data_IF_244104418676
#
_entry.id   IF_244104418676
#
_cell.length_a   1.000
_cell.length_b   1.000
_cell.length_c   1.000
_cell.angle_alpha   90.00
_cell.angle_beta   90.00
_cell.angle_gamma   90.00
#
_symmetry.space_group_name_H-M   'P 1'
#
loop_
_entity.id
_entity.type
_entity.pdbx_description
1 polymer ?
#
# COMPACT_ATOMS: atom_id res chain seq x y z
N UNK A 1 -11.86 30.64 12.86
CA UNK A 1 -12.07 30.29 10.99
C UNK A 1 -11.94 29.74 10.37
N UNK A 2 -12.98 29.11 9.97
CA UNK A 2 -13.10 28.11 9.18
C UNK A 2 -11.94 28.15 7.66
N UNK A 3 -10.97 27.23 7.95
CA UNK A 3 -9.97 27.25 6.86
C UNK A 3 -11.13 26.52 6.18
N UNK A 4 -11.18 27.56 4.66
CA UNK A 4 -11.51 27.14 3.56
C UNK A 4 -10.19 26.32 2.55
N UNK A 5 -10.42 24.63 2.60
CA UNK A 5 -10.01 23.88 1.93
C UNK A 5 -9.72 24.25 0.36
N UNK A 6 -8.68 24.67 0.05
CA UNK A 6 -8.63 25.22 -1.56
C UNK A 6 -8.52 23.73 -2.41
N UNK A 7 -9.25 23.33 -2.65
CA UNK A 7 -9.54 22.11 -3.37
C UNK A 7 -9.08 22.17 -5.03
N UNK A 8 -9.03 23.71 -5.21
CA UNK A 8 -8.91 24.09 -6.61
C UNK A 8 -7.90 24.24 -7.25
N UNK A 9 -6.48 23.91 -6.57
CA UNK A 9 -5.70 23.45 -7.70
C UNK A 9 -5.33 22.06 -8.22
N UNK A 10 -6.23 21.41 -7.41
CA UNK A 10 -6.13 19.84 -8.16
C UNK A 10 -6.61 20.12 -9.47
N UNK A 11 -5.22 19.38 -10.18
CA UNK A 11 -5.40 19.07 -11.83
C UNK A 11 -7.05 18.34 -12.17
N UNK A 12 -7.57 17.21 -10.68
CA UNK A 12 -8.25 16.75 -11.39
C UNK A 12 -9.69 17.09 -11.41
N UNK A 13 -10.03 18.45 -10.74
CA UNK A 13 -11.05 19.29 -10.72
C UNK A 13 -11.57 19.89 -11.85
N UNK A 14 -12.68 19.71 -12.06
CA UNK A 14 -13.24 20.13 -13.43
C UNK A 14 -12.94 19.00 -14.72
N UNK A 15 -11.88 18.13 -14.59
CA UNK A 15 -11.65 17.02 -15.74
C UNK A 15 -12.49 16.02 -15.49
N UNK A 16 -13.38 15.90 -16.85
CA UNK A 16 -13.63 14.72 -16.77
C UNK A 16 -13.42 13.52 -17.15
N UNK A 17 -13.83 12.08 -16.78
CA UNK A 17 -12.99 10.71 -17.00
C UNK A 17 -13.03 10.37 -18.18
N UNK A 18 -14.07 10.81 -19.12
CA UNK A 18 -13.19 10.39 -20.51
C UNK A 18 -12.39 11.41 -21.14
N UNK A 19 -12.40 12.44 -20.70
CA UNK A 19 -11.23 13.78 -21.56
C UNK A 19 -9.80 13.31 -20.76
N UNK A 20 -9.64 12.67 -19.25
CA UNK A 20 -8.45 12.61 -18.43
C UNK A 20 -7.66 10.98 -19.21
N UNK A 21 -8.94 10.15 -19.16
CA UNK A 21 -8.51 8.95 -20.39
C UNK A 21 -7.78 9.26 -21.66
N UNK A 22 -8.73 10.08 -22.36
CA UNK A 22 -8.20 10.50 -24.00
C UNK A 22 -7.02 10.87 -23.83
N UNK A 23 -6.34 12.10 -22.42
CA UNK A 23 -5.19 12.40 -22.84
C UNK A 23 -4.03 11.05 -22.56
N UNK A 24 -4.46 10.59 -21.56
CA UNK A 24 -3.16 9.19 -21.29
C UNK A 24 -3.18 8.43 -22.42
N UNK A 25 -4.25 7.86 -22.86
CA UNK A 25 -4.09 6.81 -24.07
C UNK A 25 -3.53 7.64 -25.41
N UNK A 26 -4.07 8.87 -25.30
CA UNK A 26 -3.03 9.58 -26.66
C UNK A 26 -1.35 9.53 -26.12
N UNK A 27 -0.95 10.26 -25.07
CA UNK A 27 0.39 10.04 -25.21
C UNK A 27 0.84 8.21 -24.61
N UNK A 28 0.27 7.14 -24.13
CA UNK A 28 1.19 6.35 -23.88
C UNK A 28 0.49 5.26 -24.49
N UNK A 29 -0.49 5.09 -25.04
CA UNK A 29 -1.73 3.71 -25.72
C UNK A 29 -2.00 2.96 -24.49
N UNK A 30 -2.77 1.92 -25.12
CA UNK A 30 -3.73 1.10 -24.47
C UNK A 30 -2.60 -0.19 -23.19
N UNK A 31 -1.66 -0.48 -24.83
CA UNK A 31 -0.54 -1.47 -24.16
C UNK A 31 0.39 -1.01 -22.69
N UNK A 32 1.15 0.17 -22.38
CA UNK A 32 1.12 0.54 -21.75
C UNK A 32 0.34 1.09 -20.33
N UNK A 33 -0.74 1.10 -20.53
CA UNK A 33 -1.52 1.34 -19.29
C UNK A 33 -1.88 0.22 -18.78
N UNK A 34 -1.84 -0.84 -19.40
CA UNK A 34 -1.91 -2.34 -19.43
C UNK A 34 -1.37 -3.03 -18.47
N UNK A 35 0.03 -2.36 -18.76
CA UNK A 35 1.61 -3.10 -18.39
C UNK A 35 1.58 -2.59 -16.65
N UNK A 36 1.17 -1.39 -17.09
CA UNK A 36 1.54 -0.58 -15.44
C UNK A 36 0.53 -0.70 -14.79
N UNK A 37 -1.16 -0.65 -15.31
CA UNK A 37 -2.13 -0.60 -13.99
C UNK A 37 -2.85 -1.90 -13.91
N UNK A 38 -2.64 -2.92 -14.77
CA UNK A 38 -3.01 -4.67 -14.79
C UNK A 38 -4.37 -3.87 -14.75
N UNK A 39 -5.18 -3.60 -15.74
CA UNK A 39 -6.62 -3.32 -15.55
C UNK A 39 -6.82 -3.85 -17.01
N UNK A 40 -7.77 -4.95 -16.88
CA UNK A 40 -8.13 -5.92 -17.53
C UNK A 40 -9.09 -4.89 -19.02
N UNK A 41 -9.74 -4.20 -18.76
CA UNK A 41 -10.58 -3.30 -19.84
C UNK A 41 -9.45 -2.48 -20.47
N UNK A 42 -8.08 -2.35 -20.34
CA UNK A 42 -7.33 -2.11 -21.49
C UNK A 42 -6.71 -2.96 -22.34
N UNK A 43 -6.94 -4.63 -21.97
CA UNK A 43 -6.35 -5.68 -22.75
C UNK A 43 -7.40 -6.20 -23.52
N UNK A 44 -8.60 -6.27 -23.02
CA UNK A 44 -9.72 -7.28 -23.92
C UNK A 44 -11.06 -5.46 -24.38
N UNK A 45 -10.45 -5.90 -26.06
CA UNK A 45 -11.29 -4.64 -26.69
C UNK A 45 -10.78 -3.29 -25.77
N UNK A 46 -9.50 -2.59 -26.51
CA UNK A 46 -9.16 -1.32 -25.99
C UNK A 46 -10.05 -0.28 -26.72
N UNK A 47 -10.84 -0.01 -25.90
CA UNK A 47 -12.10 1.62 -26.44
C UNK A 47 -12.02 2.24 -25.26
N UNK A 48 -11.80 3.85 -25.73
CA UNK A 48 -12.26 4.93 -24.65
C UNK A 48 -13.62 4.96 -24.30
N UNK A 49 -14.71 4.91 -24.90
CA UNK A 49 -16.28 4.20 -24.50
C UNK A 49 -16.05 3.03 -23.79
N UNK A 50 -15.67 1.66 -23.89
CA UNK A 50 -16.12 0.62 -22.98
C UNK A 50 -14.79 0.90 -21.54
N UNK A 51 -13.55 1.63 -21.79
CA UNK A 51 -13.08 2.11 -20.46
C UNK A 51 -13.93 2.65 -19.72
N UNK A 52 -14.29 4.12 -20.15
CA UNK A 52 -15.35 4.87 -19.23
C UNK A 52 -15.99 4.30 -18.60
N UNK A 53 -17.14 3.51 -19.82
CA UNK A 53 -18.20 2.79 -18.72
C UNK A 53 -17.97 1.64 -17.64
N UNK A 54 -16.94 0.77 -18.20
CA UNK A 54 -16.05 0.34 -17.17
C UNK A 54 -15.73 0.97 -15.63
N UNK A 55 -14.47 2.59 -16.11
CA UNK A 55 -14.31 2.52 -14.71
C UNK A 55 -15.78 3.44 -13.56
N UNK A 56 -16.65 3.65 -14.66
CA UNK A 56 -17.95 4.75 -13.98
C UNK A 56 -18.20 3.33 -12.91
N UNK A 57 -18.28 2.25 -12.67
CA UNK A 57 -19.05 0.77 -12.31
C UNK A 57 -17.61 0.62 -10.96
N UNK A 58 -16.64 0.90 -11.77
CA UNK A 58 -15.32 0.41 -10.88
C UNK A 58 -14.27 1.46 -10.49
N UNK A 59 -15.18 1.80 -8.91
CA UNK A 59 -14.17 3.27 -8.48
C UNK A 59 -13.29 3.11 -7.75
N UNK A 60 -12.40 1.77 -7.46
CA UNK A 60 -10.58 1.57 -7.62
C UNK A 60 -10.25 1.58 -8.56
N UNK A 61 -10.84 1.03 -9.70
CA UNK A 61 -9.96 1.54 -11.36
C UNK A 61 -9.71 2.70 -11.37
N UNK A 62 -11.00 3.58 -11.41
CA UNK A 62 -11.02 4.67 -11.66
C UNK A 62 -9.93 5.81 -11.03
N UNK A 63 -9.53 5.18 -9.84
CA UNK A 63 -8.74 6.10 -8.33
C UNK A 63 -7.37 5.60 -8.98
N UNK A 64 -6.83 4.04 -9.25
CA UNK A 64 -5.91 3.99 -9.72
C UNK A 64 -5.54 4.60 -11.34
N UNK A 65 -6.51 5.01 -11.98
CA UNK A 65 -6.15 5.97 -13.27
C UNK A 65 -5.86 7.06 -12.94
N UNK A 66 -6.61 7.95 -12.19
CA UNK A 66 -6.60 9.29 -11.92
C UNK A 66 -5.06 9.45 -10.82
N UNK A 67 -4.65 8.39 -10.20
CA UNK A 67 -3.52 8.44 -9.74
C UNK A 67 -2.32 8.20 -10.57
N UNK A 68 -2.64 7.77 -11.93
CA UNK A 68 -1.87 7.22 -12.35
C UNK A 68 -1.43 8.81 -13.23
N UNK A 69 -2.08 9.18 -13.77
CA UNK A 69 -2.73 10.58 -14.28
C UNK A 69 -1.89 11.68 -13.73
N UNK A 70 -1.69 11.56 -12.10
CA UNK A 70 -1.35 12.63 -11.44
C UNK A 70 0.29 12.54 -11.23
N UNK A 71 0.29 11.37 -10.99
CA UNK A 71 2.11 11.02 -10.84
C UNK A 71 2.48 10.82 -11.96
N UNK A 72 2.53 10.11 -13.07
CA UNK A 72 3.05 9.53 -14.18
C UNK A 72 2.87 10.57 -15.07
N UNK A 73 1.62 10.83 -15.86
CA UNK A 73 1.15 12.18 -16.78
C UNK A 73 2.00 13.66 -16.12
N UNK A 74 0.82 13.64 -15.06
CA UNK A 74 1.67 15.40 -14.84
C UNK A 74 2.91 15.55 -13.64
N UNK A 75 3.18 14.08 -13.35
CA UNK A 75 4.56 13.78 -12.46
C UNK A 75 4.38 14.79 -11.19
N UNK A 76 3.71 14.90 -10.48
CA UNK A 76 3.84 15.72 -9.59
C UNK A 76 4.42 14.95 -8.43
N UNK A 77 5.32 16.07 -7.37
CA UNK A 77 5.82 15.61 -6.29
C UNK A 77 5.34 14.79 -5.38
N UNK A 78 5.69 13.66 -4.79
CA UNK A 78 5.11 12.56 -4.00
C UNK A 78 4.42 13.30 -2.69
N UNK A 79 2.74 13.62 -1.99
CA UNK A 79 2.14 13.41 -1.17
C UNK A 79 2.55 12.75 0.17
N UNK A 80 2.21 13.80 1.27
CA UNK A 80 2.54 13.43 2.43
C UNK A 80 1.21 11.86 2.82
N UNK A 81 1.54 11.83 4.28
CA UNK A 81 1.04 10.00 4.26
C UNK A 81 -0.25 10.12 4.09
N UNK A 82 -0.77 11.31 4.82
CA UNK A 82 -2.07 11.57 5.20
C UNK A 82 -2.68 11.72 4.41
N UNK A 83 -2.21 12.76 3.02
CA UNK A 83 -2.99 12.83 1.43
C UNK A 83 -2.76 11.98 1.09
N UNK A 84 -2.15 10.66 0.95
CA UNK A 84 -2.00 9.39 0.08
C UNK A 84 -3.73 8.91 0.38
N UNK A 85 -3.77 8.98 1.99
CA UNK A 85 -4.79 8.20 2.45
C UNK A 85 -5.95 8.35 2.17
N UNK A 86 -6.55 9.27 1.16
CA UNK A 86 -7.31 10.22 0.72
C UNK A 86 -7.51 10.30 -0.92
N UNK A 87 -8.70 9.90 -1.40
CA UNK A 87 -8.83 9.68 -2.55
C UNK A 87 -8.16 10.55 -3.63
N UNK A 88 -7.91 10.26 -4.68
CA UNK A 88 -6.99 11.32 -5.61
C UNK A 88 -7.66 12.62 -6.06
N UNK A 89 -8.32 12.84 -5.89
CA UNK A 89 -10.06 14.14 -6.40
C UNK A 89 -9.60 15.21 -5.15
N UNK A 90 -9.80 14.03 -3.96
CA UNK A 90 -9.99 15.03 -2.66
C UNK A 90 -8.48 15.44 -1.95
N UNK A 91 -7.44 15.20 -2.55
CA UNK A 91 -5.71 15.85 -1.97
C UNK A 91 -6.21 16.87 -2.15
N UNK A 92 -5.04 17.57 -1.65
CA UNK A 92 -5.06 19.10 -1.31
C UNK A 92 -3.80 18.91 -2.31
N UNK A 93 -3.22 19.68 -3.28
CA UNK A 93 -1.81 20.32 -4.17
C UNK A 93 -1.56 21.70 -3.40
N UNK A 94 -0.10 21.58 -2.91
CA UNK A 94 0.16 23.12 -2.20
C UNK A 94 0.55 24.24 -3.87
N UNK A 95 0.17 25.28 -3.65
CA UNK A 95 -0.20 26.29 -4.65
C UNK A 95 0.82 26.68 -5.78
N UNK A 96 2.14 26.16 -5.17
CA UNK A 96 3.24 26.44 -5.75
C UNK A 96 3.79 25.48 -6.64
N UNK A 97 3.08 23.82 -6.64
CA UNK A 97 3.41 22.55 -7.41
C UNK A 97 2.75 22.75 -8.51
N UNK A 98 3.76 22.79 -10.00
CA UNK A 98 3.22 23.15 -11.37
C UNK A 98 3.14 21.48 -12.02
N UNK A 99 2.45 21.14 -12.78
CA UNK A 99 2.65 19.83 -13.42
C UNK A 99 3.82 19.70 -14.45
N UNK A 100 4.33 18.70 -14.54
CA UNK A 100 6.14 18.80 -15.91
C UNK A 100 5.49 17.43 -16.32
N UNK A 101 6.28 17.64 -17.53
CA UNK A 101 6.21 16.49 -18.80
C UNK A 101 5.85 15.27 -18.13
N UNK A 102 4.88 14.57 -19.05
CA UNK A 102 4.80 13.15 -18.63
C UNK A 102 6.14 12.25 -18.64
N UNK A 103 6.13 11.59 -17.40
CA UNK A 103 6.94 10.56 -17.40
C UNK A 103 7.58 9.46 -18.65
N UNK A 104 8.09 9.38 -18.89
CA UNK A 104 8.46 8.19 -19.94
C UNK A 104 8.72 7.06 -19.38
N UNK A 105 7.25 6.08 -19.75
CA UNK A 105 6.93 5.02 -19.61
C UNK A 105 7.37 3.32 -20.69
N UNK A 106 8.57 3.28 -20.39
CA UNK A 106 8.42 1.82 -21.16
C UNK A 106 7.72 0.35 -20.76
N UNK A 107 7.46 -0.30 -21.79
CA UNK A 107 7.27 -1.52 -21.86
C UNK A 107 8.16 -2.68 -21.33
N UNK A 108 9.34 -2.52 -21.52
CA UNK A 108 10.19 -3.10 -20.67
C UNK A 108 10.45 -3.14 -19.09
N UNK A 109 10.24 -1.55 -18.91
CA UNK A 109 10.35 -1.32 -17.56
C UNK A 109 9.31 -1.95 -16.53
N UNK A 110 8.22 -2.03 -17.05
CA UNK A 110 6.89 -2.40 -16.46
C UNK A 110 7.44 -4.40 -16.49
N UNK A 111 7.63 -4.79 -17.21
CA UNK A 111 7.89 -6.00 -17.22
C UNK A 111 8.91 -6.40 -16.50
N UNK A 112 9.93 -5.86 -16.23
CA UNK A 112 11.12 -5.61 -15.13
C UNK A 112 10.52 -5.86 -13.60
N UNK A 113 10.08 -4.63 -13.54
CA UNK A 113 8.79 -4.62 -12.29
C UNK A 113 7.77 -5.91 -11.94
N UNK A 114 7.10 -6.91 -13.28
CA UNK A 114 6.41 -7.85 -12.99
C UNK A 114 7.54 -8.82 -12.55
N UNK A 115 8.33 -8.72 -12.73
CA UNK A 115 9.55 -10.30 -12.63
C UNK A 115 10.18 -9.85 -11.46
N UNK A 116 10.17 -9.00 -11.05
CA UNK A 116 11.00 -8.27 -9.76
C UNK A 116 9.63 -9.13 -8.84
N UNK A 117 8.63 -8.69 -8.86
CA UNK A 117 6.92 -8.72 -7.86
C UNK A 117 7.16 -10.23 -7.77
N UNK A 118 6.97 -11.14 -9.18
CA UNK A 118 6.81 -12.60 -9.13
C UNK A 118 8.17 -13.40 -8.41
N UNK A 119 9.31 -13.07 -8.81
CA UNK A 119 10.39 -13.44 -7.99
C UNK A 119 10.31 -13.27 -6.28
N UNK A 120 10.26 -11.95 -5.92
CA UNK A 120 9.81 -11.82 -4.55
C UNK A 120 8.77 -12.60 -3.71
N UNK A 121 7.62 -12.96 -4.86
CA UNK A 121 6.18 -13.85 -4.19
C UNK A 121 6.65 -15.20 -4.09
N UNK A 122 7.82 -15.55 -4.98
CA UNK A 122 8.12 -17.08 -5.19
C UNK A 122 9.16 -17.43 -3.64
N UNK A 123 9.92 -16.33 -3.83
CA UNK A 123 10.79 -16.19 -2.88
C UNK A 123 9.97 -16.39 -1.44
N UNK A 124 9.20 -15.55 -1.44
CA UNK A 124 8.34 -15.20 0.21
C UNK A 124 7.62 -16.53 0.33
N UNK A 125 6.73 -17.32 -0.95
CA UNK A 125 6.13 -18.65 -1.07
C UNK A 125 7.10 -19.68 -0.38
N UNK A 126 8.56 -19.77 -0.86
CA UNK A 126 9.54 -20.93 -0.20
C UNK A 126 9.87 -20.57 1.03
N UNK A 127 9.59 -19.49 1.74
CA UNK A 127 9.83 -19.22 2.84
C UNK A 127 8.90 -19.37 4.11
N UNK A 128 7.55 -19.07 3.60
CA UNK A 128 6.58 -19.43 4.54
C UNK A 128 6.41 -21.07 4.56
N UNK A 129 7.04 -22.01 3.63
CA UNK A 129 6.81 -23.46 3.41
C UNK A 129 7.84 -24.04 4.52
N UNK A 130 8.85 -23.55 4.84
CA UNK A 130 9.79 -23.47 5.82
C UNK A 130 9.61 -23.61 6.77
N UNK A 131 8.70 -22.53 7.27
CA UNK A 131 8.01 -21.72 8.63
C UNK A 131 6.93 -22.90 9.07
N UNK A 132 5.90 -23.47 7.73
CA UNK A 132 4.97 -24.50 8.40
C UNK A 132 5.27 -26.05 8.52
N UNK A 133 6.55 -26.37 8.10
CA UNK A 133 7.25 -27.61 8.65
C UNK A 133 7.58 -27.94 9.74
N UNK A 134 7.62 -27.66 10.66
CA UNK A 134 7.48 -28.01 12.43
C UNK A 134 6.61 -29.04 12.84
N UNK A 135 7.30 -30.46 12.63
CA UNK A 135 6.50 -31.20 13.17
C UNK A 135 6.04 -31.32 14.14
N UNK A 136 4.81 -31.18 14.65
CA UNK A 136 3.97 -30.93 15.89
C UNK A 136 4.67 -32.41 16.52
N UNK A 137 6.01 -31.70 17.47
CA UNK A 137 6.45 -32.64 18.37
C UNK A 137 6.00 -32.42 19.98
N UNK A 138 5.18 -33.00 20.30
CA UNK A 138 5.27 -33.58 21.31
C UNK A 138 4.94 -32.79 22.84
N UNK A 139 3.60 -32.52 23.00
CA UNK A 139 3.48 -31.86 24.28
C UNK A 139 3.23 -32.91 25.12
N UNK A 140 4.12 -33.32 25.58
CA UNK A 140 4.68 -34.11 27.01
C UNK A 140 5.37 -33.73 28.19
N UNK A 141 4.70 -33.59 29.26
CA UNK A 141 5.56 -34.64 30.62
C UNK A 141 6.27 -33.25 31.25
N UNK A 142 6.35 -33.22 32.56
CA UNK A 142 6.78 -32.81 33.43
C UNK A 142 8.28 -33.69 33.77
N UNK A 143 9.49 -33.15 34.06
CA UNK A 143 10.81 -33.87 34.77
C UNK A 143 11.79 -34.28 34.20
N UNK A 144 12.76 -33.41 34.27
CA UNK A 144 13.96 -33.70 35.06
C UNK A 144 15.15 -32.51 34.93
N UNK A 145 15.89 -32.84 36.11
CA UNK A 145 16.81 -31.88 36.67
C UNK A 145 18.31 -32.32 35.49
N UNK A 146 18.97 -31.56 34.97
CA UNK A 146 20.61 -31.63 35.13
C UNK A 146 21.09 -30.36 35.24
N UNK A 147 22.36 -29.99 36.01
CA UNK A 147 23.13 -29.45 36.67
C UNK A 147 24.22 -29.09 35.45
N UNK A 148 24.78 -28.05 34.90
CA UNK A 148 25.76 -27.99 34.30
C UNK A 148 26.32 -26.69 34.34
N UNK A 149 26.90 -26.60 35.72
CA UNK A 149 27.68 -25.29 36.10
C UNK A 149 28.86 -24.96 35.14
N UNK A 150 29.34 -23.82 34.22
CA UNK A 150 30.27 -23.13 34.01
C UNK A 150 29.94 -22.33 32.76
N UNK A 151 29.45 -20.86 33.32
CA UNK A 151 30.54 -19.96 32.81
C UNK A 151 29.99 -18.43 33.03
N UNK A 152 30.23 -17.93 33.77
CA UNK A 152 30.03 -16.71 34.43
C UNK A 152 30.33 -15.45 33.45
N UNK A 153 29.52 -14.44 33.11
CA UNK A 153 29.72 -13.34 32.96
C UNK A 153 28.76 -12.13 32.78
N UNK A 154 27.73 -11.77 33.92
CA UNK A 154 27.72 -10.42 33.51
C UNK A 154 26.82 -9.74 32.17
N UNK A 155 25.84 -9.25 32.31
CA UNK A 155 25.04 -8.23 31.99
C UNK A 155 23.69 -8.28 32.64
N UNK A 156 23.68 -7.11 33.29
CA UNK A 156 22.44 -6.35 34.04
C UNK A 156 21.57 -6.43 34.96
N UNK A 157 21.27 -6.29 35.98
CA UNK A 157 20.09 -6.38 36.47
C UNK A 157 18.79 -5.28 36.84
N UNK A 158 17.91 -5.33 37.13
CA UNK A 158 16.94 -4.02 37.39
C UNK A 158 17.19 -4.44 38.80
N UNK A 159 16.77 -3.23 40.01
CA UNK A 159 16.56 -3.97 41.30
C UNK A 159 14.90 -3.92 41.63
N UNK A 160 14.70 -4.75 42.49
CA UNK A 160 13.38 -5.31 42.93
C UNK A 160 13.56 -4.07 43.90
N UNK A 161 12.16 -2.87 44.05
CA UNK A 161 11.62 -2.23 45.28
C UNK A 161 9.88 -2.54 45.62
N UNK A 162 9.46 -3.40 46.44
CA UNK A 162 8.23 -3.00 46.57
C UNK A 162 7.68 -2.54 48.20
N UNK A 163 6.49 -2.44 48.85
CA UNK A 163 5.42 -1.63 47.75
C UNK A 163 4.72 -0.76 48.54
N UNK A 164 3.95 -0.05 47.93
CA UNK A 164 3.04 0.14 48.33
C UNK A 164 1.31 0.65 47.06
N UNK A 165 0.11 0.70 48.18
CA UNK A 165 -1.44 0.56 47.42
C UNK A 165 -1.74 1.35 46.96
N UNK A 166 -2.89 1.15 46.30
CA UNK A 166 -3.98 1.90 46.19
C UNK A 166 -4.91 1.66 44.06
N UNK A 167 -6.07 0.87 44.81
CA UNK A 167 -7.09 1.41 43.80
C UNK A 167 -7.22 1.87 42.07
N UNK A 168 -7.60 1.06 41.10
CA UNK A 168 -8.77 1.13 40.12
C UNK A 168 -8.49 0.48 38.96
N UNK A 169 -9.92 0.47 39.08
CA UNK A 169 -10.65 -0.62 37.59
C UNK A 169 -10.41 0.41 36.70
N UNK A 170 -10.11 0.19 35.26
CA UNK A 170 -10.79 0.25 34.07
C UNK A 170 -10.17 -0.63 32.79
N UNK A 171 -10.94 -1.28 31.91
CA UNK A 171 -10.68 -1.80 30.74
C UNK A 171 -10.30 -0.66 29.46
N UNK A 172 -9.55 -1.04 28.65
CA UNK A 172 -9.64 -1.33 27.35
C UNK A 172 -8.37 -1.37 26.27
N UNK A 173 -8.04 -2.88 25.81
CA UNK A 173 -7.21 -2.33 24.94
C UNK A 173 -7.93 -2.74 24.03
N UNK A 174 -8.23 -1.60 22.90
CA UNK A 174 -8.76 -1.24 21.60
C UNK A 174 -7.75 -1.42 20.98
N UNK A 175 -7.16 -3.53 20.31
CA UNK A 175 -6.62 -3.22 19.03
C UNK A 175 -7.89 -3.44 17.91
N UNK A 176 -7.97 -2.41 17.11
CA UNK A 176 -8.55 -2.47 15.90
C UNK A 176 -8.73 -3.86 14.72
N UNK A 177 -7.72 -4.53 14.92
CA UNK A 177 -7.48 -5.65 14.08
C UNK A 177 -7.71 -6.98 14.40
N UNK A 178 -8.11 -7.23 15.62
CA UNK A 178 -8.02 -8.49 16.48
C UNK A 178 -9.10 -9.82 15.87
N UNK A 179 -9.61 -9.26 14.49
CA UNK A 179 -11.42 -9.54 14.55
C UNK A 179 -11.15 -10.97 13.01
N UNK A 180 -10.15 -11.10 12.62
CA UNK A 180 -10.29 -11.31 10.93
C UNK A 180 -9.80 -13.05 10.93
N UNK A 181 -8.93 -13.63 12.20
CA UNK A 181 -9.07 -15.26 11.89
C UNK A 181 -10.54 -15.91 12.93
N UNK A 182 -11.17 -16.10 12.62
CA UNK A 182 -12.23 -17.57 12.12
C UNK A 182 -12.81 -17.98 10.62
#
# INVERSE_FOLDING_TARGET
MSDEINYKNNPLHGLGLKELLTQIVDHYGFEILYAYLNINCFKTNPSIESSVKFLKKTDWAREKVELFYLYKFKNLPRVSSEQFALSPRDRIIPEGQTPREPAELSLEDAERMREKQAKKAAEHGKTKSYRSGKPDGQRGGYSSKQENARDKQERWKPARKAPDSQSGSSNNDDDPWAKWKK
#
